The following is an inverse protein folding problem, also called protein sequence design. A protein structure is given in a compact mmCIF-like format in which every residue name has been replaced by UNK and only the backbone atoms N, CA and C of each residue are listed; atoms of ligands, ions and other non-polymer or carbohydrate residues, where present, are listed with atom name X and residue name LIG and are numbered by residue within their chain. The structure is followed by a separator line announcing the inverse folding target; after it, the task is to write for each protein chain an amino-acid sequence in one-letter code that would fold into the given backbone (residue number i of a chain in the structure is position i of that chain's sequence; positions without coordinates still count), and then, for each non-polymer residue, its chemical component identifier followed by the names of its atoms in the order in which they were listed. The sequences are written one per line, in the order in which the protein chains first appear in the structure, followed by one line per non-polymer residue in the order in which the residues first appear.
data_IF_737351761929
#
_entry.id   IF_737351761929
#
_cell.length_a   1.000
_cell.length_b   1.000
_cell.length_c   1.000
_cell.angle_alpha   90.00
_cell.angle_beta   90.00
_cell.angle_gamma   90.00
#
_symmetry.space_group_name_H-M   'P 1'
#
loop_
_entity.id
_entity.type
_entity.pdbx_description
1 polymer ?
#
# COMPACT_ATOMS: atom_id res chain seq x y z
N UNK A 1 20.98 5.05 8.70
CA UNK A 1 19.88 3.80 8.91
C UNK A 1 18.52 4.21 8.24
N UNK A 2 17.89 3.18 7.16
CA UNK A 2 16.60 4.15 6.72
C UNK A 2 15.81 4.00 7.73
N UNK A 3 15.11 4.87 7.11
CA UNK A 3 13.84 5.18 8.06
C UNK A 3 12.66 4.46 7.79
N UNK A 4 12.40 3.02 8.76
CA UNK A 4 11.50 2.53 8.45
C UNK A 4 9.82 2.64 8.31
N UNK A 5 9.62 2.50 7.50
CA UNK A 5 7.79 2.83 7.10
C UNK A 5 7.36 1.55 7.66
N UNK A 6 7.18 1.16 9.00
CA UNK A 6 6.15 0.10 8.92
C UNK A 6 4.95 0.52 9.55
N UNK A 7 3.86 -0.20 9.02
CA UNK A 7 2.86 0.12 9.61
C UNK A 7 2.46 -0.66 10.75
N UNK A 8 1.61 -0.49 11.67
CA UNK A 8 1.19 -1.18 12.70
C UNK A 8 0.25 -2.30 12.28
N UNK A 9 0.09 -3.54 13.04
CA UNK A 9 -1.12 -4.50 12.47
C UNK A 9 -2.02 -3.93 13.79
N UNK A 10 -2.19 -2.53 14.14
CA UNK A 10 -3.32 -2.13 14.92
C UNK A 10 -5.26 -2.37 13.98
N UNK A 11 -6.15 -3.21 14.98
CA UNK A 11 -7.53 -2.62 13.76
C UNK A 11 -8.36 -1.79 14.84
N UNK A 12 -8.22 -1.10 15.42
CA UNK A 12 -9.04 -0.68 16.06
C UNK A 12 -9.62 0.79 15.60
N UNK A 13 -11.35 0.64 15.49
CA UNK A 13 -12.08 1.40 14.87
C UNK A 13 -11.81 1.25 12.80
N UNK A 14 -11.55 0.05 12.43
CA UNK A 14 -11.24 -0.27 11.19
C UNK A 14 -12.42 -1.42 11.22
N UNK A 15 -13.00 -0.89 9.69
CA UNK A 15 -13.90 -2.23 9.48
C UNK A 15 -13.18 -3.31 8.36
N UNK A 16 -13.45 -4.39 8.26
CA UNK A 16 -12.67 -5.40 7.06
C UNK A 16 -13.91 -6.33 6.52
N UNK A 17 -13.80 -6.30 5.69
CA UNK A 17 -14.60 -7.76 4.71
C UNK A 17 -13.90 -8.87 4.68
N UNK A 18 -14.41 -10.04 4.51
CA UNK A 18 -13.94 -11.31 4.24
C UNK A 18 -15.24 -11.57 2.74
N UNK A 19 -14.43 -12.16 1.35
CA UNK A 19 -15.10 -12.63 0.94
C UNK A 19 -14.37 -13.93 0.31
N UNK A 20 -15.39 -14.89 0.56
CA UNK A 20 -14.69 -16.47 0.93
C UNK A 20 -15.69 -17.54 -0.33
N UNK A 21 -14.59 -18.30 -0.66
CA UNK A 21 -15.38 -19.32 -1.48
C UNK A 21 -15.96 -20.25 -0.73
N UNK A 22 -17.07 -20.79 -1.25
CA UNK A 22 -17.95 -22.19 -0.84
C UNK A 22 -16.93 -23.40 -1.26
N UNK A 23 -16.08 -23.56 -2.75
CA UNK A 23 -15.68 -24.53 -3.17
C UNK A 23 -14.48 -25.12 -1.96
N UNK A 24 -14.82 -25.94 -2.01
CA UNK A 24 -13.56 -26.61 -0.89
C UNK A 24 -13.97 -26.16 0.58
N UNK A 25 -15.22 -25.86 0.87
CA UNK A 25 -15.69 -24.81 1.98
C UNK A 25 -14.57 -25.49 3.45
N UNK A 26 -14.35 -26.48 4.16
CA UNK A 26 -13.94 -27.24 5.02
C UNK A 26 -12.61 -26.69 5.02
N UNK A 27 -11.71 -26.44 4.38
CA UNK A 27 -11.01 -25.47 4.41
C UNK A 27 -10.79 -24.28 4.27
N UNK A 28 -11.50 -23.73 3.12
CA UNK A 28 -11.61 -21.99 3.82
C UNK A 28 -11.80 -22.12 4.75
N UNK A 29 -13.66 -22.62 5.54
CA UNK A 29 -13.56 -22.32 6.26
C UNK A 29 -12.64 -21.96 7.82
N UNK A 30 -11.36 -23.27 7.67
CA UNK A 30 -10.09 -22.36 8.57
C UNK A 30 -9.43 -21.61 7.88
N UNK A 31 -9.69 -20.99 6.88
CA UNK A 31 -9.17 -19.87 6.28
C UNK A 31 -8.98 -18.62 7.04
N UNK A 32 -11.11 -18.35 7.10
CA UNK A 32 -11.73 -17.91 7.42
C UNK A 32 -11.51 -17.54 9.23
N UNK A 33 -11.91 -18.89 9.72
CA UNK A 33 -11.82 -18.52 11.41
C UNK A 33 -10.57 -18.09 11.62
N UNK A 34 -9.53 -18.89 11.26
CA UNK A 34 -8.03 -17.93 11.07
C UNK A 34 -8.33 -16.64 10.80
N UNK A 35 -8.13 -15.98 9.89
CA UNK A 35 -8.11 -14.45 9.61
C UNK A 35 -9.45 -13.21 10.26
N UNK A 36 -10.22 -14.27 10.61
CA UNK A 36 -11.21 -13.41 12.27
C UNK A 36 -10.23 -13.69 13.02
N UNK A 37 -10.06 -14.54 13.34
CA UNK A 37 -9.34 -14.42 14.96
C UNK A 37 -8.08 -13.87 15.14
N UNK A 38 -7.22 -13.90 13.21
CA UNK A 38 -6.35 -12.35 13.69
C UNK A 38 -6.60 -11.20 13.60
N UNK A 39 -7.59 -11.35 12.96
CA UNK A 39 -8.36 -9.51 12.97
C UNK A 39 -8.77 -9.11 14.49
N UNK A 40 -9.50 -10.02 15.15
CA UNK A 40 -10.15 -9.88 16.66
C UNK A 40 -8.82 -9.76 17.58
N UNK A 41 -7.62 -10.57 17.36
CA UNK A 41 -6.36 -10.52 18.32
C UNK A 41 -5.92 -9.28 18.01
N UNK A 42 -6.19 -8.29 16.61
CA UNK A 42 -5.30 -6.96 16.60
C UNK A 42 -6.52 -5.98 16.68
N UNK A 43 -7.32 -5.83 17.49
CA UNK A 43 -8.34 -5.05 18.24
C UNK A 43 -9.31 -4.55 17.17
N UNK A 44 -9.77 -5.34 15.85
CA UNK A 44 -10.93 -4.99 14.94
C UNK A 44 -12.15 -5.75 15.43
N UNK A 45 -13.13 -4.91 16.05
CA UNK A 45 -14.60 -5.49 16.52
C UNK A 45 -15.43 -6.52 15.95
N UNK A 46 -16.29 -7.36 16.26
CA UNK A 46 -16.09 -8.89 15.65
C UNK A 46 -17.93 -7.83 14.77
N UNK A 47 -18.23 -7.14 14.89
CA UNK A 47 -19.14 -6.22 14.49
C UNK A 47 -18.60 -5.49 13.32
N UNK A 48 -17.36 -5.25 13.16
CA UNK A 48 -16.89 -4.84 11.75
C UNK A 48 -15.92 -5.62 11.06
N UNK A 49 -16.43 -6.96 11.25
CA UNK A 49 -15.87 -7.60 10.65
C UNK A 49 -17.42 -8.46 9.36
N UNK A 50 -17.12 -8.34 8.06
CA UNK A 50 -18.22 -8.54 7.48
C UNK A 50 -17.65 -10.26 6.72
N UNK A 51 -18.38 -10.92 6.42
CA UNK A 51 -18.19 -12.10 5.95
C UNK A 51 -19.54 -12.85 4.76
N UNK A 52 -18.56 -12.63 3.09
CA UNK A 52 -19.85 -13.29 2.34
C UNK A 52 -18.94 -14.17 2.04
N UNK A 53 -19.97 -15.15 1.44
CA UNK A 53 -19.73 -16.18 1.13
C UNK A 53 -20.06 -16.72 -1.10
N UNK A 54 -19.36 -16.80 -1.69
CA UNK A 54 -19.16 -16.70 -3.25
C UNK A 54 -19.43 -18.19 -3.67
N UNK A 55 -19.83 -18.66 -5.14
CA UNK A 55 -19.89 -20.03 -5.24
C UNK A 55 -18.18 -20.65 -5.65
N UNK A 56 -17.48 -19.76 -5.74
CA UNK A 56 -15.73 -20.24 -5.92
C UNK A 56 -15.26 -18.88 -6.29
N UNK A 57 -13.61 -19.68 -6.46
CA UNK A 57 -12.73 -18.74 -6.62
C UNK A 57 -12.84 -17.45 -7.28
N UNK A 58 -13.42 -17.84 -8.48
CA UNK A 58 -13.81 -16.70 -9.74
C UNK A 58 -15.00 -15.29 -9.49
N UNK A 59 -15.72 -15.84 -8.25
CA UNK A 59 -16.30 -14.63 -8.00
C UNK A 59 -16.07 -13.76 -7.07
N UNK A 60 -15.18 -14.45 -6.39
CA UNK A 60 -13.94 -13.54 -5.38
C UNK A 60 -14.26 -11.93 -5.67
N UNK A 61 -13.71 -11.52 -7.48
CA UNK A 61 -13.03 -10.27 -7.59
C UNK A 61 -14.40 -9.77 -7.53
N UNK A 62 -15.67 -10.17 -7.74
CA UNK A 62 -16.63 -9.26 -7.63
C UNK A 62 -17.42 -9.07 -6.60
N UNK A 63 -17.40 -10.13 -5.35
CA UNK A 63 -18.11 -9.79 -4.43
C UNK A 63 -16.63 -8.06 -3.65
N UNK A 64 -15.40 -8.74 -3.60
CA UNK A 64 -14.38 -8.05 -3.30
C UNK A 64 -14.77 -6.49 -3.82
N UNK A 65 -15.13 -6.15 -5.35
CA UNK A 65 -15.58 -4.74 -5.89
C UNK A 65 -16.59 -4.33 -5.17
N UNK A 66 -17.87 -5.05 -4.94
CA UNK A 66 -18.93 -4.41 -4.20
C UNK A 66 -18.67 -4.35 -2.25
N UNK A 67 -17.70 -4.74 -1.85
CA UNK A 67 -17.31 -4.38 -0.52
C UNK A 67 -16.32 -3.10 -0.76
N UNK A 68 -15.80 -3.10 -1.25
CA UNK A 68 -14.82 -2.12 -1.96
C UNK A 68 -15.30 -0.71 -1.79
N UNK A 69 -16.02 -0.90 -3.14
CA UNK A 69 -17.04 0.38 -3.28
C UNK A 69 -17.93 0.92 -2.66
N UNK A 70 -18.25 -0.07 -1.60
CA UNK A 70 -19.59 0.79 -0.11
C UNK A 70 -18.62 1.37 0.61
N UNK A 71 -17.46 2.04 0.29
CA UNK A 71 -16.70 2.62 1.04
C UNK A 71 -16.63 2.67 2.21
N UNK A 72 -17.33 1.03 3.42
CA UNK A 72 -17.20 1.12 4.28
C UNK A 72 -16.30 0.58 4.90
N UNK A 73 -15.11 0.20 4.25
CA UNK A 73 -14.59 -1.01 4.78
C UNK A 73 -12.90 -1.03 4.05
N UNK A 74 -11.71 -0.56 5.43
CA UNK A 74 -10.77 -0.37 5.14
C UNK A 74 -9.73 -1.33 4.18
N UNK A 75 -10.14 -2.11 4.25
CA UNK A 75 -9.51 -3.78 2.97
C UNK A 75 -10.67 -4.41 3.14
N UNK A 76 -10.30 -5.69 2.45
CA UNK A 76 -11.15 -6.85 1.80
C UNK A 76 -10.21 -7.83 2.08
N UNK A 77 -10.54 -9.12 2.05
CA UNK A 77 -9.67 -10.56 2.70
C UNK A 77 -9.99 -10.96 1.53
N UNK A 78 -10.06 -11.81 0.39
CA UNK A 78 -10.48 -13.02 -0.51
C UNK A 78 -9.63 -14.22 -0.14
N UNK A 79 -10.36 -15.09 0.56
CA UNK A 79 -10.08 -16.59 0.69
C UNK A 79 -10.94 -17.51 -0.37
N UNK A 80 -9.72 -18.73 -0.62
CA UNK A 80 -10.54 -19.31 -1.15
C UNK A 80 -9.18 -20.55 -1.90
N UNK A 81 -9.41 -21.90 -2.01
CA UNK A 81 -8.64 -22.75 -2.46
C UNK A 81 -9.03 -23.26 -3.61
N UNK A 82 -8.14 -23.48 -4.52
CA UNK A 82 -7.86 -24.09 -5.68
C UNK A 82 -7.28 -25.28 -5.80
N UNK A 83 -7.52 -26.84 -6.11
CA UNK A 83 -6.61 -27.59 -6.43
C UNK A 83 -6.31 -27.85 -7.25
N UNK A 84 -5.29 -28.47 -7.63
CA UNK A 84 -5.17 -28.94 -9.36
C UNK A 84 -6.44 -30.08 -9.82
N UNK A 85 -6.79 -29.81 -10.48
CA UNK A 85 -7.38 -31.19 -11.46
C UNK A 85 -6.71 -32.33 -12.67
N UNK A 86 -7.71 -32.59 -13.14
CA UNK A 86 -7.03 -33.57 -14.48
C UNK A 86 -7.08 -32.33 -15.87
N UNK A 87 -7.69 -31.42 -15.76
CA UNK A 87 -7.50 -30.41 -16.79
C UNK A 87 -7.26 -29.19 -16.21
N UNK A 88 -6.51 -28.33 -16.77
CA UNK A 88 -6.04 -27.03 -16.63
C UNK A 88 -7.20 -25.71 -16.27
N UNK A 89 -7.85 -26.25 -15.67
CA UNK A 89 -9.25 -25.55 -15.27
C UNK A 89 -8.65 -24.65 -14.23
N UNK A 90 -8.03 -25.05 -13.23
CA UNK A 90 -7.66 -24.56 -11.85
C UNK A 90 -6.61 -23.29 -12.36
N UNK A 91 -5.65 -23.43 -13.62
CA UNK A 91 -5.16 -22.63 -14.20
C UNK A 91 -5.58 -21.28 -14.09
N UNK A 92 -6.59 -21.35 -15.08
CA UNK A 92 -7.26 -20.16 -15.37
C UNK A 92 -8.02 -19.65 -14.71
N UNK A 93 -8.86 -20.32 -13.51
CA UNK A 93 -9.32 -19.78 -12.76
C UNK A 93 -8.32 -19.13 -11.51
N UNK A 94 -7.47 -19.88 -11.17
CA UNK A 94 -6.59 -18.98 -10.43
C UNK A 94 -6.00 -17.29 -11.09
N UNK A 95 -5.75 -17.59 -12.55
CA UNK A 95 -5.15 -16.61 -13.12
C UNK A 95 -6.55 -15.24 -12.98
N UNK A 96 -7.55 -16.32 -13.37
CA UNK A 96 -8.63 -14.88 -13.13
C UNK A 96 -8.84 -14.49 -11.82
N UNK A 97 -8.74 -15.04 -11.08
CA UNK A 97 -9.33 -14.49 -9.77
C UNK A 97 -8.13 -13.79 -8.93
N UNK A 98 -6.50 -14.15 -9.20
CA UNK A 98 -5.26 -13.26 -9.04
C UNK A 98 -5.72 -12.28 -9.94
N UNK A 99 -5.72 -12.04 -11.09
CA UNK A 99 -5.67 -10.86 -11.67
C UNK A 99 -7.19 -10.11 -11.55
N UNK A 100 -8.24 -10.50 -10.91
CA UNK A 100 -9.68 -9.51 -10.98
C UNK A 100 -9.59 -9.18 -9.50
N UNK A 101 -8.92 -9.79 -8.26
CA UNK A 101 -8.67 -9.48 -7.12
C UNK A 101 -7.66 -8.19 -7.25
N UNK A 102 -6.65 -8.15 -8.34
CA UNK A 102 -5.32 -7.02 -7.66
C UNK A 102 -6.34 -6.07 -8.89
N UNK A 103 -7.10 -6.18 -9.78
CA UNK A 103 -7.86 -4.96 -10.46
C UNK A 103 -8.94 -4.34 -9.97
N UNK A 104 -9.27 -5.20 -8.89
CA UNK A 104 -9.89 -4.39 -7.56
C UNK A 104 -9.44 -3.47 -6.80
N UNK A 105 -8.27 -4.21 -6.20
CA UNK A 105 -7.56 -3.02 -5.43
C UNK A 105 -7.12 -1.47 -6.28
N UNK A 106 -6.78 -2.10 -7.03
CA UNK A 106 -5.98 -0.90 -8.07
C UNK A 106 -7.36 0.25 -8.57
N UNK A 107 -8.24 -0.21 -9.14
CA UNK A 107 -9.56 0.52 -9.37
C UNK A 107 -10.26 0.95 -8.56
N UNK A 108 -10.33 0.38 -7.48
CA UNK A 108 -11.15 1.24 -5.99
C UNK A 108 -10.15 2.40 -5.06
N UNK A 109 -8.69 1.54 -4.83
CA UNK A 109 -8.18 1.96 -3.80
C UNK A 109 -8.35 1.49 -2.82
N UNK A 110 -9.12 0.20 -2.04
CA UNK A 110 -9.21 -0.30 -0.52
C UNK A 110 -8.29 -1.80 -1.27
N UNK A 111 -7.21 -1.48 -0.49
CA UNK A 111 -6.48 -3.26 -0.67
C UNK A 111 -7.48 -4.54 -0.39
N UNK A 112 -7.31 -5.23 -1.53
CA UNK A 112 -7.59 -6.52 -1.37
C UNK A 112 -6.84 -7.43 -1.33
N UNK A 113 -6.44 -8.31 0.00
CA UNK A 113 -5.80 -8.97 0.13
C UNK A 113 -6.08 -10.90 -0.69
N UNK A 114 -4.91 -11.05 -1.08
CA UNK A 114 -5.15 -12.48 -1.88
C UNK A 114 -4.86 -13.36 -0.98
N UNK A 115 -5.49 -14.24 -0.29
CA UNK A 115 -5.89 -15.31 0.30
C UNK A 115 -6.40 -16.79 -0.07
N UNK A 116 -5.98 -16.93 -1.21
CA UNK A 116 -6.26 -18.00 -1.96
C UNK A 116 -5.18 -19.04 -2.02
N UNK A 117 -5.40 -20.42 -1.70
CA UNK A 117 -4.49 -20.96 -1.85
C UNK A 117 -4.44 -21.28 -3.15
N UNK A 118 -3.48 -21.90 -3.83
CA UNK A 118 -3.15 -22.72 -5.17
C UNK A 118 -2.39 -23.87 -4.63
N UNK A 119 -2.86 -25.29 -5.04
CA UNK A 119 -2.18 -26.45 -4.14
C UNK A 119 -2.53 -27.76 -5.62
N UNK A 120 -0.74 -28.45 -5.64
CA UNK A 120 -0.98 -29.66 -6.24
C UNK A 120 -2.17 -30.70 -5.70
N UNK A 121 -2.18 -30.45 -4.62
CA UNK A 121 -3.15 -31.41 -3.93
C UNK A 121 -3.88 -31.13 -2.25
N UNK A 122 -5.15 -32.01 -2.34
CA UNK A 122 -5.70 -31.58 -0.96
C UNK A 122 -4.55 -31.47 0.16
N UNK A 123 -4.18 -32.30 0.61
CA UNK A 123 -2.92 -32.46 1.64
C UNK A 123 -1.95 -31.20 1.57
N UNK A 124 -1.60 -30.77 0.36
CA UNK A 124 -0.77 -29.20 0.19
C UNK A 124 -1.61 -27.89 0.70
N UNK A 125 -3.08 -28.33 0.32
CA UNK A 125 -3.98 -27.52 0.93
C UNK A 125 -3.80 -26.99 2.34
N UNK A 126 -4.32 -28.24 2.94
CA UNK A 126 -4.37 -28.14 4.50
C UNK A 126 -3.03 -27.63 5.02
N UNK A 127 -1.84 -28.22 4.66
CA UNK A 127 -0.65 -27.65 4.91
C UNK A 127 -0.58 -26.35 5.03
N UNK A 128 -1.22 -25.37 4.30
CA UNK A 128 -1.43 -23.56 4.33
C UNK A 128 -2.76 -23.52 4.91
N UNK A 129 -3.31 -24.32 5.58
CA UNK A 129 -4.38 -23.88 5.76
C UNK A 129 -4.29 -24.71 7.57
N UNK A 130 -3.67 -24.58 7.99
CA UNK A 130 -3.12 -25.53 8.99
C UNK A 130 -2.86 -24.57 10.48
N UNK A 131 -2.45 -25.01 11.67
CA UNK A 131 -2.35 -24.10 13.23
C UNK A 131 -1.16 -23.81 13.04
N UNK A 132 -0.10 -23.90 12.11
CA UNK A 132 1.33 -23.36 12.55
C UNK A 132 1.26 -22.11 11.23
N UNK A 133 0.60 -22.70 9.80
CA UNK A 133 0.89 -21.96 8.96
C UNK A 133 -0.67 -21.67 8.29
N UNK A 134 -1.39 -20.72 8.36
CA UNK A 134 -2.85 -20.37 7.73
C UNK A 134 -3.09 -19.01 6.77
N UNK A 135 -2.94 -19.28 5.66
CA UNK A 135 -3.21 -18.02 4.63
C UNK A 135 -4.22 -17.21 4.85
N UNK A 136 -4.95 -17.59 5.51
CA UNK A 136 -6.42 -16.52 5.80
C UNK A 136 -5.42 -15.96 7.49
N UNK A 137 -4.98 -16.13 7.96
CA UNK A 137 -4.28 -15.32 8.80
C UNK A 137 -3.29 -14.23 8.37
N UNK A 138 -2.23 -14.56 7.20
CA UNK A 138 -1.47 -13.73 6.73
C UNK A 138 -2.32 -13.17 5.79
N UNK A 139 -3.32 -12.82 5.14
CA UNK A 139 -3.86 -12.86 4.23
C UNK A 139 -4.48 -11.28 5.19
N UNK A 140 -4.95 -11.82 6.26
CA UNK A 140 -5.69 -10.90 7.29
C UNK A 140 -4.63 -10.31 7.75
N UNK A 141 -3.52 -10.28 8.06
CA UNK A 141 -2.03 -9.57 8.60
C UNK A 141 -2.05 -8.34 7.21
N UNK A 142 -1.43 -8.60 6.54
CA UNK A 142 -1.45 -8.00 5.18
C UNK A 142 -2.33 -6.77 4.94
N UNK A 143 -3.77 -7.57 4.93
CA UNK A 143 -4.79 -6.72 4.97
C UNK A 143 -5.02 -5.47 6.37
N UNK A 144 -4.59 -5.77 7.19
CA UNK A 144 -4.47 -4.96 8.60
C UNK A 144 -3.17 -3.96 8.24
N UNK A 145 -1.58 -4.64 7.61
CA UNK A 145 -1.17 -3.23 7.27
C UNK A 145 -1.38 -2.63 6.41
N UNK A 146 -2.05 -2.93 5.08
CA UNK A 146 -1.92 -2.27 3.99
C UNK A 146 -3.25 -1.27 4.41
N UNK A 147 -4.26 -1.50 4.89
CA UNK A 147 -5.30 -0.63 5.81
C UNK A 147 -4.87 0.51 6.08
N UNK A 148 -3.35 0.89 6.79
CA UNK A 148 -2.63 2.23 7.17
C UNK A 148 -2.38 3.11 5.87
N UNK A 149 -1.30 2.33 5.04
CA UNK A 149 -0.31 2.57 4.35
C UNK A 149 -1.24 3.44 2.98
N UNK A 150 -1.75 3.09 2.26
CA UNK A 150 -2.56 3.90 1.46
C UNK A 150 -3.27 4.76 2.12
N UNK A 151 -4.23 5.34 2.93
CA UNK A 151 -4.65 6.34 3.58
C UNK A 151 -3.95 7.74 4.17
N UNK A 152 -2.73 7.16 4.06
CA UNK A 152 -1.38 7.47 4.90
C UNK A 152 -0.58 8.35 3.83
N UNK A 153 -0.74 7.75 2.60
CA UNK A 153 0.22 8.23 1.34
C UNK A 153 -0.79 8.92 0.71
N UNK A 154 -2.17 8.74 0.60
CA UNK A 154 -2.91 9.81 -0.03
C UNK A 154 -2.84 10.68 0.60
N UNK A 155 -2.97 11.16 2.43
CA UNK A 155 -2.98 11.91 3.22
C UNK A 155 -1.53 12.91 3.15
N UNK A 156 -1.18 12.13 2.97
CA UNK A 156 0.76 13.12 3.34
C UNK A 156 0.46 13.84 1.35
N UNK A 157 0.03 13.16 0.65
CA UNK A 157 0.08 13.54 -1.01
C UNK A 157 -0.78 15.14 -1.26
N UNK A 158 -2.18 15.04 -0.26
CA UNK A 158 -2.96 16.10 -0.16
C UNK A 158 -2.24 17.43 0.29
N UNK A 159 -1.47 17.43 2.26
CA UNK A 159 -1.19 18.05 2.39
C UNK A 159 0.71 18.56 1.45
N UNK A 160 0.84 17.71 0.62
CA UNK A 160 1.97 17.80 -0.05
C UNK A 160 2.02 19.03 -1.40
N UNK A 161 0.50 18.53 -2.06
CA UNK A 161 -0.13 19.60 -2.78
C UNK A 161 -0.59 20.75 -2.12
N UNK A 162 -1.03 20.77 -0.88
CA UNK A 162 -1.45 22.45 -0.22
C UNK A 162 -0.24 23.02 -0.04
N UNK A 163 0.90 22.50 0.61
CA UNK A 163 2.11 23.20 0.86
C UNK A 163 3.35 23.94 -0.80
N UNK A 164 2.96 22.93 -2.13
CA UNK A 164 3.78 22.87 -3.26
C UNK A 164 2.56 24.35 -4.08
N UNK A 165 1.08 24.08 -3.61
CA UNK A 165 0.37 25.44 -4.49
C UNK A 165 0.45 26.27 -3.35
N UNK A 166 0.38 26.57 -2.43
CA UNK A 166 0.58 28.01 -0.95
C UNK A 166 2.13 28.47 -0.92
N UNK A 167 2.91 27.36 -1.68
CA UNK A 167 4.40 27.79 -0.85
C UNK A 167 4.62 27.61 0.22
N UNK A 168 3.96 27.27 0.77
CA UNK A 168 3.82 27.32 2.71
C UNK A 168 4.58 25.55 2.82
N UNK A 169 5.58 25.41 2.91
CA UNK A 169 6.47 24.06 3.28
C UNK A 169 6.71 23.90 5.15
N UNK A 170 6.03 25.06 5.41
CA UNK A 170 5.89 24.95 7.59
C UNK A 170 5.12 23.66 7.69
N UNK A 171 5.80 22.75 8.40
CA UNK A 171 5.12 21.89 9.61
C UNK A 171 4.12 22.09 10.20
N UNK A 172 4.35 23.32 10.93
CA UNK A 172 3.69 23.45 12.43
C UNK A 172 2.34 23.32 12.08
N UNK A 173 1.93 23.74 11.07
CA UNK A 173 0.35 23.25 11.29
C UNK A 173 -0.15 21.54 10.88
N UNK A 174 0.87 20.78 10.38
CA UNK A 174 0.77 19.48 10.23
C UNK A 174 -0.54 18.50 10.97
N UNK A 175 -0.20 18.37 12.15
CA UNK A 175 -1.01 17.79 12.94
C UNK A 175 -2.57 18.42 13.26
N UNK A 176 -2.76 19.60 13.07
CA UNK A 176 -3.94 19.77 12.81
C UNK A 176 -4.12 19.48 11.85
N UNK A 177 -3.81 19.97 10.56
CA UNK A 177 -4.21 19.19 9.48
C UNK A 177 -4.95 17.84 8.70
N UNK A 178 -3.57 17.26 9.77
CA UNK A 178 -4.01 15.41 9.34
C UNK A 178 -5.25 15.30 10.54
N UNK A 179 -5.05 16.01 11.81
CA UNK A 179 -6.80 15.80 12.45
C UNK A 179 -7.89 15.82 12.01
N UNK A 180 -8.01 16.78 10.97
CA UNK A 180 -9.49 17.48 10.28
C UNK A 180 -10.52 16.29 9.67
N UNK A 181 -10.07 15.16 9.39
CA UNK A 181 -10.35 14.43 8.91
C UNK A 181 -10.99 13.30 9.26
N UNK A 182 -10.49 13.15 10.83
CA UNK A 182 -11.01 12.18 11.01
C UNK A 182 -10.49 10.68 11.17
N UNK A 183 -8.93 10.42 10.44
CA UNK A 183 -8.21 9.46 10.16
C UNK A 183 -8.00 9.00 11.46
N UNK A 184 -7.68 7.24 11.36
CA UNK A 184 -7.02 6.57 12.29
C UNK A 184 -6.00 6.98 13.05
N UNK A 185 -5.38 7.37 14.05
CA UNK A 185 -4.04 7.77 14.39
C UNK A 185 -2.73 7.43 13.71
N UNK A 186 -3.04 6.09 13.70
CA UNK A 186 -1.49 5.18 12.79
C UNK A 186 -2.04 5.45 11.16
N UNK A 187 -3.03 6.20 10.50
CA UNK A 187 -2.69 6.52 9.34
C UNK A 187 -2.54 8.07 9.11
N UNK A 188 -2.72 8.72 10.52
CA UNK A 188 -1.96 10.00 10.82
C UNK A 188 -0.55 9.80 10.96
N UNK A 189 -0.03 9.01 11.86
CA UNK A 189 1.84 8.88 12.21
C UNK A 189 1.90 8.17 10.65
N UNK A 190 2.00 7.93 10.10
CA UNK A 190 2.20 7.62 8.80
C UNK A 190 2.41 8.50 8.25
N UNK A 191 1.39 9.11 7.90
CA UNK A 191 1.01 10.59 6.73
C UNK A 191 2.21 11.47 7.34
N UNK A 192 1.91 11.36 8.54
CA UNK A 192 3.50 12.53 9.17
C UNK A 192 4.90 12.45 8.90
N UNK A 193 4.86 11.17 8.68
CA UNK A 193 6.48 10.54 8.68
C UNK A 193 7.16 11.06 7.10
N UNK A 194 5.89 10.65 6.46
CA UNK A 194 5.95 10.73 4.94
C UNK A 194 6.07 12.09 4.35
N UNK A 195 5.18 12.92 5.01
CA UNK A 195 5.33 14.97 4.75
C UNK A 195 6.71 15.52 5.30
N UNK A 196 6.73 15.11 6.43
CA UNK A 196 8.10 15.73 7.46
C UNK A 196 9.39 15.17 6.66
N UNK A 197 9.52 13.65 5.75
CA UNK A 197 10.19 12.75 5.50
C UNK A 197 10.50 14.02 4.44
N UNK A 198 9.65 13.81 3.23
CA UNK A 198 9.54 14.81 1.95
C UNK A 198 9.91 16.17 2.31
N UNK A 199 9.39 16.99 3.13
CA UNK A 199 9.81 18.23 3.68
C UNK A 199 11.49 18.39 4.08
N UNK A 200 11.56 17.37 4.87
CA UNK A 200 13.29 17.98 4.98
C UNK A 200 13.71 17.77 3.96
N UNK A 201 13.99 17.00 2.65
CA UNK A 201 14.77 16.45 1.83
C UNK A 201 14.45 17.28 0.79
N UNK A 202 13.63 18.55 0.75
CA UNK A 202 12.62 18.80 -1.00
C UNK A 202 13.44 19.32 -1.98
N UNK A 203 14.16 20.13 -1.29
CA UNK A 203 15.29 20.88 -2.64
C UNK A 203 16.54 19.83 -2.83
N UNK A 204 16.67 18.55 -1.96
CA UNK A 204 17.68 17.90 -3.05
C UNK A 204 16.78 16.43 -3.28
N UNK A 205 16.00 16.20 -3.25
CA UNK A 205 14.55 15.54 -3.76
C UNK A 205 14.38 15.93 -5.28
N UNK A 206 13.80 17.12 -5.26
CA UNK A 206 14.51 17.82 -6.32
C UNK A 206 14.97 18.33 -6.96
N UNK A 207 16.70 18.29 -6.93
CA UNK A 207 17.46 18.46 -7.85
C UNK A 207 18.01 16.71 -8.06
N UNK A 208 17.75 15.31 -7.51
CA UNK A 208 17.71 14.18 -7.99
C UNK A 208 17.01 13.71 -9.21
N UNK A 209 15.64 14.42 -8.92
CA UNK A 209 14.43 14.01 -10.04
C UNK A 209 14.25 14.73 -10.97
N UNK A 210 14.97 15.94 -10.81
CA UNK A 210 15.40 16.97 -12.54
C UNK A 210 16.82 16.71 -12.43
N UNK A 211 17.29 15.99 -12.41
CA UNK A 211 18.70 14.95 -13.03
C UNK A 211 18.49 14.29 -13.60
N UNK A 212 17.47 13.09 -13.33
CA UNK A 212 17.20 11.80 -13.80
C UNK A 212 15.95 12.16 -15.00
N UNK A 213 15.52 13.35 -14.89
CA UNK A 213 13.70 13.53 -15.82
C UNK A 213 15.05 14.39 -16.85
N UNK A 214 16.53 14.03 -16.66
CA UNK A 214 17.32 15.18 -17.88
C UNK A 214 17.53 16.66 -18.41
N UNK A 215 17.10 16.96 -17.14
CA UNK A 215 17.42 18.20 -16.69
C UNK A 215 16.38 18.93 -16.94
N UNK A 216 15.06 18.45 -16.76
CA UNK A 216 13.55 18.69 -16.73
C UNK A 216 13.38 19.15 -15.45
N UNK A 217 13.04 20.79 -16.01
CA UNK A 217 12.40 21.26 -14.93
C UNK A 217 11.06 20.98 -13.94
N UNK A 218 11.44 20.39 -12.66
CA UNK A 218 10.20 20.13 -11.95
C UNK A 218 8.95 21.06 -11.57
N UNK A 219 9.49 22.47 -11.60
CA UNK A 219 8.19 23.47 -11.38
C UNK A 219 7.15 22.89 -12.86
N UNK A 220 7.77 22.84 -13.85
CA UNK A 220 6.94 22.39 -15.00
C UNK A 220 5.92 21.15 -15.26
N UNK A 221 6.16 20.14 -14.22
CA UNK A 221 5.50 19.06 -14.06
C UNK A 221 4.02 19.85 -13.20
N UNK A 222 2.96 18.70 -13.67
CA UNK A 222 1.63 19.32 -12.76
C UNK A 222 1.73 18.69 -11.42
N UNK A 223 1.29 19.48 -10.52
CA UNK A 223 1.58 19.94 -9.37
C UNK A 223 1.45 18.52 -8.06
N UNK A 224 0.16 17.51 -8.78
CA UNK A 224 0.08 16.15 -8.26
C UNK A 224 1.20 14.97 -8.91
N UNK A 225 1.77 15.56 -9.88
CA UNK A 225 2.84 14.10 -10.66
C UNK A 225 4.06 14.49 -9.64
N UNK A 226 4.35 15.83 -9.30
CA UNK A 226 5.97 16.28 -8.45
C UNK A 226 5.55 15.52 -7.11
N UNK A 227 4.34 16.08 -6.77
CA UNK A 227 4.36 15.99 -5.12
C UNK A 227 4.26 14.12 -5.12
N UNK A 228 3.98 13.25 -6.21
CA UNK A 228 3.79 11.94 -6.32
C UNK A 228 5.16 11.46 -6.30
N UNK A 229 5.72 11.81 -7.29
CA UNK A 229 7.43 11.51 -7.61
C UNK A 229 8.10 11.87 -6.12
N UNK A 230 7.86 13.18 -5.73
CA UNK A 230 8.87 13.12 -4.63
C UNK A 230 8.64 12.45 -2.85
N UNK A 231 7.38 11.84 -3.15
CA UNK A 231 6.72 11.00 -2.14
C UNK A 231 7.52 9.61 -2.27
N UNK A 232 7.12 9.05 -3.23
CA UNK A 232 7.52 7.82 -3.77
C UNK A 232 9.25 7.60 -3.95
N UNK A 233 10.19 9.11 -4.36
CA UNK A 233 11.21 9.01 -4.65
C UNK A 233 11.61 9.22 -2.97
N UNK A 234 11.49 9.65 -1.97
CA UNK A 234 11.37 9.71 -0.33
C UNK A 234 11.45 8.13 -0.11
N UNK A 235 10.30 7.19 -0.20
CA UNK A 235 10.01 6.32 -0.16
C UNK A 235 11.12 5.69 -0.79
N UNK A 236 12.03 5.63 -1.63
CA UNK A 236 12.84 4.49 -2.70
C UNK A 236 13.77 4.71 -1.95
N UNK A 237 14.37 5.75 -1.35
CA UNK A 237 15.53 6.15 -1.20
C UNK A 237 15.60 5.99 0.47
N UNK A 238 14.93 6.27 1.42
CA UNK A 238 14.78 6.19 2.96
C UNK A 238 14.17 5.37 3.85
N UNK A 239 13.53 4.32 2.82
CA UNK A 239 12.23 3.05 3.65
C UNK A 239 13.13 1.97 2.70
N UNK A 240 12.04 0.72 3.97
CA UNK A 240 12.30 -0.60 3.92
C UNK A 240 11.83 -0.71 2.67
N UNK A 241 10.44 0.19 2.42
CA UNK A 241 9.44 -0.43 1.51
C UNK A 241 9.92 -1.08 0.19
N UNK A 242 9.33 -2.15 -0.24
CA UNK A 242 9.54 -3.05 -1.61
C UNK A 242 9.27 -1.98 -2.74
N UNK A 243 10.57 -1.30 -3.40
CA UNK A 243 10.26 -0.82 -4.62
C UNK A 243 8.99 -1.16 -5.71
N UNK A 244 8.96 -2.09 -5.98
CA UNK A 244 7.67 -2.62 -6.94
C UNK A 244 6.56 -2.02 -6.25
N UNK A 245 6.19 -2.40 -4.66
CA UNK A 245 5.12 -1.66 -3.85
C UNK A 245 4.89 0.03 -4.46
N UNK A 246 6.16 0.70 -4.24
CA UNK A 246 6.29 2.23 -4.27
C UNK A 246 6.08 2.36 -5.38
N UNK A 247 6.50 1.89 -6.66
CA UNK A 247 6.28 2.21 -7.82
C UNK A 247 4.72 2.15 -8.24
N UNK A 248 3.99 0.95 -7.78
CA UNK A 248 2.82 0.75 -8.57
C UNK A 248 1.79 1.64 -7.41
N UNK A 249 2.00 2.03 -5.87
CA UNK A 249 1.45 3.17 -5.71
C UNK A 249 1.12 4.40 -5.59
N UNK A 250 2.42 4.70 -6.29
CA UNK A 250 2.73 5.87 -6.77
C UNK A 250 1.77 6.33 -8.47
N UNK A 251 1.97 4.96 -9.07
CA UNK A 251 1.10 4.92 -10.87
C UNK A 251 -0.59 5.60 -10.16
N UNK A 252 -0.91 4.41 -8.86
CA UNK A 252 -2.25 4.67 -8.33
C UNK A 252 -2.38 5.96 -8.08
N UNK A 253 -1.50 6.61 -7.46
CA UNK A 253 -1.72 7.90 -6.74
C UNK A 253 -1.92 8.82 -8.00
N UNK A 254 -0.86 8.71 -8.86
CA UNK A 254 -0.87 9.94 -10.26
C UNK A 254 -2.67 9.63 -11.05
N UNK A 255 -2.94 8.33 -11.42
CA UNK A 255 -4.14 8.04 -11.67
C UNK A 255 -5.34 8.71 -11.22
N UNK A 256 -5.56 8.29 -9.91
CA UNK A 256 -6.28 8.96 -9.03
C UNK A 256 -6.81 10.06 -8.85
N UNK A 257 -5.37 11.05 -8.76
CA UNK A 257 -5.69 12.41 -8.53
C UNK A 257 -4.84 13.30 -9.78
N UNK A 258 -4.35 12.80 -11.02
CA UNK A 258 -3.89 13.44 -11.79
C UNK A 258 -4.24 13.49 -13.34
N UNK A 259 -3.91 13.62 -14.38
CA UNK A 259 -4.03 12.66 -15.51
C UNK A 259 -3.89 11.78 -16.33
N UNK A 260 -5.02 11.21 -17.26
CA UNK A 260 -4.77 10.03 -17.98
C UNK A 260 -3.39 9.69 -18.17
N UNK A 261 -2.22 10.84 -18.78
CA UNK A 261 -1.33 10.32 -19.07
C UNK A 261 -0.16 9.80 -18.06
N UNK A 262 -0.18 10.96 -16.57
CA UNK A 262 0.32 11.09 -15.41
C UNK A 262 1.22 9.52 -14.84
N UNK A 263 0.21 8.44 -15.26
CA UNK A 263 0.39 7.46 -14.79
C UNK A 263 1.86 6.61 -14.89
N UNK A 264 1.67 6.60 -16.45
CA UNK A 264 2.91 6.20 -17.22
C UNK A 264 4.49 6.95 -16.90
N UNK A 265 4.35 8.34 -16.93
CA UNK A 265 4.89 9.34 -16.75
C UNK A 265 5.69 9.08 -15.04
N UNK A 266 4.74 9.24 -14.27
CA UNK A 266 5.55 8.93 -12.73
C UNK A 266 6.04 7.36 -12.99
N UNK A 267 5.73 6.53 -13.28
CA UNK A 267 6.83 5.29 -13.66
C UNK A 267 7.62 5.41 -14.22
N UNK A 268 7.76 5.56 -15.37
CA UNK A 268 9.22 6.26 -16.30
C UNK A 268 10.16 7.09 -15.30
N UNK A 269 9.71 7.83 -14.36
CA UNK A 269 10.97 8.76 -13.37
C UNK A 269 11.18 7.47 -12.23
N UNK A 270 10.18 7.40 -11.94
CA UNK A 270 10.59 6.49 -10.63
C UNK A 270 11.77 4.95 -11.04
N UNK A 271 10.99 4.61 -11.82
CA UNK A 271 11.93 3.35 -12.69
C UNK A 271 13.05 3.44 -12.69
N UNK A 272 13.66 5.11 -13.04
CA UNK A 272 15.39 5.38 -13.16
C UNK A 272 15.28 5.84 -11.94
N UNK A 273 14.93 5.80 -11.12
CA UNK A 273 15.11 6.54 -9.44
C UNK A 273 16.26 5.12 -8.85
N UNK A 274 14.92 4.19 -9.06
CA UNK A 274 15.05 2.82 -8.33
C UNK A 274 16.37 2.21 -7.79
N UNK A 275 17.08 2.05 -9.21
CA UNK A 275 18.73 1.50 -9.32
C UNK A 275 19.37 2.14 -8.60
N UNK A 276 19.24 3.91 -8.35
CA UNK A 276 20.58 4.50 -8.09
C UNK A 276 20.32 4.73 -6.54
N UNK A 277 18.98 4.72 -6.00
CA UNK A 277 18.39 5.07 -4.59
C UNK A 277 19.61 4.38 -3.35
N UNK A 278 20.61 3.61 -3.66
CA UNK A 278 21.44 3.76 -2.80
C UNK A 278 22.77 4.64 -2.72
N UNK A 279 23.16 4.82 -3.87
CA UNK A 279 23.76 5.93 -4.35
C UNK A 279 23.29 7.40 -3.70
N UNK A 280 22.27 7.76 -4.30
CA UNK A 280 21.38 8.75 -4.07
C UNK A 280 21.43 8.77 -2.06
N UNK A 281 21.12 7.94 -1.32
CA UNK A 281 20.92 8.01 -0.35
C UNK A 281 22.30 8.33 0.17
N UNK A 282 23.36 7.33 -0.01
CA UNK A 282 24.99 8.23 0.49
C UNK A 282 25.47 9.09 0.22
N UNK A 283 25.35 9.70 -0.84
CA UNK A 283 25.40 11.37 -1.15
C UNK A 283 24.55 12.04 -0.75
N UNK A 284 23.49 12.27 -0.19
CA UNK A 284 22.69 12.76 0.94
C UNK A 284 22.83 12.35 2.00
N UNK A 285 23.47 11.23 2.77
CA UNK A 285 24.21 11.61 4.00
C UNK A 285 25.40 11.78 4.17
N UNK A 286 26.27 11.96 3.39
CA UNK A 286 27.61 12.45 3.49
C UNK A 286 27.61 14.09 3.54
N UNK A 287 26.84 14.70 2.84
CA UNK A 287 26.37 16.19 3.01
C UNK A 287 26.01 16.70 4.26
N UNK A 288 25.65 15.89 4.85
CA UNK A 288 24.76 16.14 6.00
C UNK A 288 26.01 16.23 7.00
N UNK A 289 26.62 15.50 7.43
CA UNK A 289 28.03 15.54 8.24
C UNK A 289 28.94 16.39 8.03
N UNK A 290 29.23 16.55 6.81
CA UNK A 290 30.38 17.61 6.49
C UNK A 290 29.82 19.20 6.48
N UNK A 291 28.23 19.51 6.96
CA UNK A 291 27.70 20.36 7.51
C UNK A 291 27.52 20.66 8.91
N UNK A 292 27.39 19.31 9.66
CA UNK A 292 27.40 19.29 11.28
C UNK A 292 29.21 19.83 11.61
N UNK A 293 29.82 19.12 11.03
CA UNK A 293 31.13 19.60 11.33
C UNK A 293 31.78 20.87 11.17
N UNK A 294 31.31 21.64 9.49
CA UNK A 294 31.43 22.75 9.80
C UNK A 294 30.78 23.87 10.49
N UNK A 295 29.69 23.91 11.42
CA UNK A 295 28.92 24.29 12.35
C UNK A 295 30.24 24.00 14.24
N UNK A 296 30.38 22.64 14.22
CA UNK A 296 31.26 22.71 15.33
C UNK A 296 32.60 23.15 15.30
N UNK A 297 33.09 23.92 14.15
CA UNK A 297 34.56 24.76 13.65
C UNK A 297 34.26 26.11 14.02
N UNK A 298 32.94 26.64 14.43
CA UNK A 298 32.36 27.55 14.57
C UNK A 298 32.02 28.58 15.95
#
# INVERSE_FOLDING_TARGET
MPTTLRPTQDGKGKRFAIAAALFNEEIVKSLVDAAVKTLEARGVATDDISIAWVPGSFELPLAAQKFANSGRYAAVICLGVLIKGQTRHDDVVCDAAARGISDVSRDTGVPCAFGVITAPSRQHALDRAGAEINRGAEAAEAALEMADVLPSRRLALQWLYKADLTGDWDTTDLETYLGLRGDPDEVRRLGRQIVEGVVARRARLDAEISRIAENWDISRMATIDRNVIRLAAWELIFTETPGPVILNEAVELAKAFSTENSGAFVNGILDRIRPEREKIRAEMESTVKDREKEQEKE
#
